data_IF_263847178705
#
_entry.id   IF_263847178705
#
_cell.length_a   1.000
_cell.length_b   1.000
_cell.length_c   1.000
_cell.angle_alpha   90.00
_cell.angle_beta   90.00
_cell.angle_gamma   90.00
#
_symmetry.space_group_name_H-M   'P 1'
#
loop_
_entity.id
_entity.type
_entity.pdbx_description
1 polymer ?
#
# COMPACT_ATOMS: atom_id res chain seq x y z
N UNK A 1 10.84 -3.95 -15.92
CA UNK A 1 10.63 -4.87 -15.17
C UNK A 1 10.29 -4.59 -14.00
N UNK A 2 10.95 -4.25 -13.22
CA UNK A 2 11.28 -3.93 -11.38
C UNK A 2 10.11 -2.81 -11.45
N UNK A 3 9.55 -1.68 -12.00
CA UNK A 3 8.58 -1.02 -11.74
C UNK A 3 7.34 -1.58 -11.61
N UNK A 4 6.62 -2.30 -12.75
CA UNK A 4 5.95 -2.87 -13.00
C UNK A 4 5.07 -3.92 -11.93
N UNK A 5 6.22 -4.20 -11.67
CA UNK A 5 6.56 -5.58 -10.40
C UNK A 5 6.10 -5.10 -8.93
N UNK A 6 6.07 -3.60 -8.58
CA UNK A 6 5.74 -3.66 -7.34
C UNK A 6 4.60 -2.66 -6.99
N UNK A 7 4.75 -2.13 -8.38
CA UNK A 7 2.96 -1.84 -8.79
C UNK A 7 1.68 -2.59 -8.30
N UNK A 8 2.15 -3.84 -9.43
CA UNK A 8 0.72 -4.50 -9.51
C UNK A 8 0.83 -5.16 -7.60
N UNK A 9 2.05 -5.53 -7.29
CA UNK A 9 2.15 -6.15 -5.75
C UNK A 9 0.88 -4.76 -4.59
N UNK A 10 1.61 -3.49 -5.20
CA UNK A 10 0.94 -2.69 -3.93
C UNK A 10 -0.30 -2.52 -4.60
N UNK A 11 -0.46 -2.44 -5.49
CA UNK A 11 -2.08 -2.29 -6.44
C UNK A 11 -3.27 -3.80 -6.02
N UNK A 12 -2.28 -4.75 -5.63
CA UNK A 12 -3.23 -5.64 -5.25
C UNK A 12 -3.61 -5.77 -3.72
N UNK A 13 -2.44 -5.00 -2.78
CA UNK A 13 -2.73 -5.28 -1.10
C UNK A 13 -3.48 -3.97 -1.42
N UNK A 14 -3.28 -2.51 -1.77
CA UNK A 14 -4.40 -1.83 -2.28
C UNK A 14 -6.23 -2.77 -2.00
N UNK A 15 -6.66 -2.88 -3.75
CA UNK A 15 -7.42 -3.63 -3.61
C UNK A 15 -8.30 -5.57 -2.24
N UNK A 16 -6.89 -5.59 -1.73
CA UNK A 16 -7.41 -6.40 -0.81
C UNK A 16 -7.49 -5.69 0.28
N UNK A 17 -7.11 -4.43 1.08
CA UNK A 17 -7.40 -3.52 2.02
C UNK A 17 -9.41 -3.23 1.62
N UNK A 18 -9.37 -3.28 0.53
CA UNK A 18 -10.78 -2.42 0.56
C UNK A 18 -11.80 -3.49 0.55
N UNK A 19 -11.51 -4.75 0.54
CA UNK A 19 -12.67 -5.70 0.56
C UNK A 19 -12.53 -6.69 2.16
N UNK A 20 -14.30 -6.86 2.21
CA UNK A 20 -14.14 -7.66 3.63
C UNK A 20 -13.95 -8.88 3.77
N UNK A 21 -14.48 -9.63 2.53
CA UNK A 21 -13.98 -11.09 2.34
C UNK A 21 -13.16 -11.09 2.39
N UNK A 22 -12.43 -12.98 3.41
CA UNK A 22 -11.08 -13.04 3.10
C UNK A 22 -10.94 -14.05 1.91
N UNK A 23 -11.80 -14.52 1.34
CA UNK A 23 -11.40 -15.58 0.24
C UNK A 23 -11.14 -14.21 -0.77
N UNK A 24 -11.78 -13.04 -0.83
CA UNK A 24 -11.61 -12.22 -2.41
C UNK A 24 -9.98 -11.63 -1.84
N UNK A 25 -9.60 -11.51 -0.63
CA UNK A 25 -8.25 -10.74 -0.24
C UNK A 25 -7.19 -11.92 -0.89
N UNK A 26 -7.50 -13.27 -0.43
CA UNK A 26 -6.30 -14.28 -1.05
C UNK A 26 -5.97 -14.45 -2.73
N UNK A 27 -7.80 -14.92 -3.16
CA UNK A 27 -8.14 -14.38 -4.41
C UNK A 27 -7.10 -13.58 -5.59
N UNK A 28 -7.31 -12.13 -4.87
CA UNK A 28 -6.60 -10.84 -5.70
C UNK A 28 -5.41 -10.95 -4.93
N UNK A 29 -4.45 -11.43 -3.68
CA UNK A 29 -3.28 -11.77 -3.74
C UNK A 29 -2.40 -13.17 -4.40
N UNK A 30 -3.27 -13.86 -4.74
CA UNK A 30 -2.97 -15.20 -5.53
C UNK A 30 -2.88 -14.50 -7.48
N UNK A 31 -3.77 -14.00 -7.78
CA UNK A 31 -3.83 -13.09 -8.90
C UNK A 31 -2.54 -12.49 -9.05
N UNK A 32 -2.51 -11.68 -8.38
CA UNK A 32 -1.41 -10.65 -8.37
C UNK A 32 -0.25 -11.26 -8.81
N UNK A 33 0.48 -12.24 -7.08
CA UNK A 33 1.47 -13.39 -7.49
C UNK A 33 2.03 -13.76 -8.86
N UNK A 34 0.90 -14.50 -9.45
CA UNK A 34 0.94 -15.51 -10.33
C UNK A 34 1.54 -14.72 -12.00
N UNK A 35 0.50 -13.17 -11.96
CA UNK A 35 0.46 -12.15 -13.10
C UNK A 35 2.03 -11.81 -12.93
N UNK A 36 2.52 -11.34 -11.52
CA UNK A 36 3.72 -11.34 -11.74
C UNK A 36 5.29 -12.08 -11.61
N UNK A 37 5.14 -13.14 -11.46
CA UNK A 37 5.60 -14.84 -11.60
C UNK A 37 5.46 -14.81 -13.44
N UNK A 38 4.44 -15.32 -13.75
CA UNK A 38 4.49 -15.19 -14.71
C UNK A 38 4.71 -14.35 -16.32
N UNK A 39 4.59 -12.82 -16.12
CA UNK A 39 5.60 -11.75 -16.65
C UNK A 39 7.05 -11.94 -16.37
N UNK A 40 7.29 -12.49 -15.64
CA UNK A 40 9.22 -12.36 -15.60
C UNK A 40 9.52 -10.85 -14.84
N UNK A 41 8.88 -10.30 -14.11
CA UNK A 41 9.00 -9.22 -13.11
C UNK A 41 9.94 -9.81 -12.43
N UNK A 42 10.62 -8.02 -12.09
CA UNK A 42 12.06 -8.10 -10.87
C UNK A 42 11.54 -7.61 -9.48
N UNK A 43 11.41 -8.67 -8.48
CA UNK A 43 11.22 -8.06 -6.89
C UNK A 43 12.30 -8.29 -6.26
N UNK A 44 12.64 -7.13 -5.93
CA UNK A 44 14.26 -6.89 -4.85
C UNK A 44 13.47 -8.52 -3.65
N UNK A 45 12.86 -8.42 -3.36
CA UNK A 45 12.64 -9.46 -2.49
C UNK A 45 13.09 -11.15 -2.94
N UNK A 46 11.88 -11.33 -4.35
CA UNK A 46 12.64 -12.68 -4.48
C UNK A 46 13.81 -12.82 -5.45
N UNK A 47 14.19 -11.56 -5.45
CA UNK A 47 15.69 -11.99 -6.16
C UNK A 47 16.60 -12.28 -5.49
N UNK A 48 16.66 -11.40 -3.97
CA UNK A 48 17.20 -11.94 -2.49
C UNK A 48 17.26 -13.62 -2.20
N UNK A 49 16.18 -14.04 -2.24
CA UNK A 49 15.94 -15.29 -2.10
C UNK A 49 16.57 -16.40 -2.92
N UNK A 50 16.44 -16.06 -4.30
CA UNK A 50 16.73 -16.84 -5.34
C UNK A 50 18.05 -16.29 -5.67
N UNK A 51 19.15 -15.44 -5.68
CA UNK A 51 20.53 -15.14 -4.80
C UNK A 51 21.10 -16.19 -3.98
N UNK A 52 20.59 -15.73 -2.76
CA UNK A 52 20.75 -16.40 -1.46
C UNK A 52 20.58 -18.12 -1.88
N UNK A 53 19.69 -19.07 -2.39
CA UNK A 53 20.04 -19.92 -2.96
C UNK A 53 21.00 -20.44 -3.53
N UNK A 54 21.53 -19.50 -4.78
CA UNK A 54 22.34 -19.89 -5.80
C UNK A 54 23.50 -19.09 -5.17
N UNK A 55 24.04 -18.75 -4.32
CA UNK A 55 25.25 -18.23 -3.42
C UNK A 55 25.43 -19.84 -2.33
N UNK A 56 24.56 -20.38 -2.09
CA UNK A 56 24.34 -21.45 -1.43
C UNK A 56 25.04 -22.56 -2.12
N UNK A 57 24.59 -22.78 -3.20
CA UNK A 57 25.02 -23.97 -4.10
C UNK A 57 26.09 -23.65 -5.29
N UNK A 58 26.71 -22.36 -4.93
CA UNK A 58 28.05 -22.09 -5.06
C UNK A 58 27.57 -21.56 -6.96
N UNK A 59 26.68 -21.29 -7.19
CA UNK A 59 26.07 -21.03 -8.48
C UNK A 59 26.54 -19.48 -9.05
N UNK A 60 26.09 -18.58 -7.98
CA UNK A 60 26.40 -16.85 -8.32
C UNK A 60 27.11 -16.41 -7.11
N UNK A 61 27.40 -15.09 -7.21
CA UNK A 61 28.46 -14.55 -6.58
C UNK A 61 27.29 -13.40 -5.64
N UNK A 62 27.89 -13.01 -4.36
CA UNK A 62 27.46 -11.43 -3.37
C UNK A 62 27.75 -10.42 -4.83
N UNK A 63 28.53 -10.44 -5.87
CA UNK A 63 28.22 -9.42 -6.66
C UNK A 63 27.27 -9.02 -7.79
N UNK A 64 26.49 -10.59 -8.05
CA UNK A 64 25.67 -10.91 -8.90
C UNK A 64 24.71 -10.20 -8.30
N UNK A 65 24.33 -10.37 -7.16
CA UNK A 65 23.05 -10.18 -6.05
C UNK A 65 22.89 -8.66 -6.36
N UNK A 66 24.55 -7.70 -5.69
CA UNK A 66 24.60 -6.49 -5.84
C UNK A 66 24.53 -5.22 -7.13
N UNK A 67 24.71 -6.69 -7.85
CA UNK A 67 24.14 -5.81 -9.63
C UNK A 67 22.77 -5.31 -10.08
N UNK A 68 22.18 -6.96 -9.32
CA UNK A 68 20.66 -6.86 -9.93
C UNK A 68 20.05 -6.17 -9.20
N UNK A 69 20.45 -5.76 -7.61
CA UNK A 69 19.30 -5.04 -6.70
C UNK A 69 19.70 -3.80 -6.90
N UNK A 70 21.19 -3.28 -7.71
CA UNK A 70 21.05 -1.73 -7.86
C UNK A 70 20.04 -1.06 -8.58
N UNK A 71 19.61 -2.06 -9.95
CA UNK A 71 18.23 -1.82 -10.92
C UNK A 71 16.96 -2.37 -10.33
N UNK A 72 16.86 -3.47 -9.58
CA UNK A 72 15.69 -3.90 -9.09
C UNK A 72 15.03 -2.65 -8.05
N UNK A 73 16.09 -2.44 -6.80
CA UNK A 73 15.29 -1.90 -5.77
C UNK A 73 15.37 -0.41 -6.16
N UNK A 74 15.59 0.74 -6.91
CA UNK A 74 15.23 1.76 -7.06
C UNK A 74 13.78 1.80 -8.08
N UNK A 75 13.87 0.66 -8.86
CA UNK A 75 12.47 0.18 -9.92
C UNK A 75 11.24 -0.28 -9.10
N UNK A 76 11.41 -0.89 -8.31
CA UNK A 76 10.05 -1.20 -6.95
C UNK A 76 9.87 -0.20 -6.28
N UNK A 77 10.96 0.44 -5.83
CA UNK A 77 10.59 2.01 -5.16
C UNK A 77 9.96 3.18 -6.08
N UNK A 78 10.15 2.81 -7.32
CA UNK A 78 9.39 4.54 -8.12
C UNK A 78 7.98 3.25 -8.40
N UNK A 79 8.00 1.98 -8.30
CA UNK A 79 6.86 1.22 -8.91
C UNK A 79 5.52 1.46 -7.76
N UNK A 80 5.81 0.89 -6.13
CA UNK A 80 4.92 0.98 -5.73
C UNK A 80 4.70 1.83 -4.58
N UNK A 81 6.38 2.83 -4.66
CA UNK A 81 6.26 4.15 -3.51
C UNK A 81 5.62 5.21 -4.50
N UNK A 82 6.34 5.82 -5.41
CA UNK A 82 5.95 6.70 -6.04
C UNK A 82 4.48 6.67 -7.32
N UNK A 83 4.23 5.56 -7.65
CA UNK A 83 3.11 5.75 -8.90
C UNK A 83 1.86 5.19 -7.78
N UNK A 84 2.13 3.95 -7.03
CA UNK A 84 0.93 3.92 -6.50
C UNK A 84 0.54 4.72 -5.52
N UNK A 85 1.51 4.75 -4.38
CA UNK A 85 1.74 5.44 -3.34
C UNK A 85 1.19 7.26 -3.40
N UNK A 86 2.01 7.94 -4.97
CA UNK A 86 1.52 8.87 -5.25
C UNK A 86 -0.60 9.29 -5.51
N UNK A 87 -0.56 7.67 -6.67
CA UNK A 87 -2.49 7.70 -7.03
C UNK A 87 -3.30 7.29 -5.56
N UNK A 88 -2.67 7.08 -4.68
CA UNK A 88 -3.52 6.52 -3.75
C UNK A 88 -3.52 8.14 -2.61
N UNK A 89 -2.58 8.77 -2.36
CA UNK A 89 -2.29 10.34 -1.86
C UNK A 89 -3.69 11.43 -2.22
N UNK A 90 -3.40 10.91 -3.93
CA UNK A 90 -3.95 11.99 -4.93
C UNK A 90 -5.41 11.85 -4.44
N UNK A 91 -5.97 10.32 -4.20
CA UNK A 91 -7.50 9.87 -4.13
C UNK A 91 -7.68 10.34 -3.00
N UNK A 92 -6.75 10.16 -1.86
CA UNK A 92 -7.18 10.00 -0.08
C UNK A 92 -7.18 11.69 0.03
N UNK A 93 -7.23 12.63 -0.37
CA UNK A 93 -6.90 13.97 -0.18
C UNK A 93 -8.31 14.09 -0.28
N UNK A 94 -9.53 13.98 -1.12
CA UNK A 94 -10.61 14.41 -1.74
C UNK A 94 -11.25 13.93 -0.23
N UNK A 95 -11.03 12.91 0.81
CA UNK A 95 -11.87 12.51 1.83
C UNK A 95 -11.51 13.50 3.05
N UNK A 96 -9.81 13.62 2.71
CA UNK A 96 -9.26 14.08 4.39
C UNK A 96 -10.14 15.92 4.22
N UNK A 97 -10.47 16.32 3.25
CA UNK A 97 -10.83 17.67 2.92
C UNK A 97 -12.25 17.32 3.47
N UNK A 98 -12.91 16.52 2.74
CA UNK A 98 -14.62 16.88 3.76
C UNK A 98 -14.94 16.34 5.00
N UNK A 99 -13.68 15.52 5.52
CA UNK A 99 -14.11 15.13 7.23
C UNK A 99 -13.32 16.78 8.06
N UNK A 100 -12.61 17.45 7.19
CA UNK A 100 -12.27 18.67 7.85
C UNK A 100 -13.47 19.53 8.14
N UNK A 101 -14.54 19.58 7.15
CA UNK A 101 -15.39 20.65 6.86
C UNK A 101 -16.93 20.33 7.46
N UNK A 102 -16.81 18.68 7.96
CA UNK A 102 -17.97 17.95 9.06
C UNK A 102 -17.39 18.14 10.50
N UNK A 103 -16.25 18.67 10.93
CA UNK A 103 -15.51 19.09 12.04
C UNK A 103 -15.86 20.07 13.07
N UNK A 104 -16.11 21.14 11.75
CA UNK A 104 -16.87 22.17 12.78
C UNK A 104 -18.00 22.03 13.74
N UNK A 105 -17.48 22.92 15.55
CA UNK A 105 -18.42 22.79 16.20
C UNK A 105 -19.13 23.24 16.10
N UNK A 106 -20.23 22.62 15.84
CA UNK A 106 -21.97 22.89 15.72
C UNK A 106 -22.04 23.90 17.23
N UNK A 107 -22.25 25.30 17.08
CA UNK A 107 -22.46 26.43 18.05
C UNK A 107 -23.47 25.58 18.91
N UNK A 108 -23.26 25.58 20.41
CA UNK A 108 -23.92 25.44 21.47
C UNK A 108 -25.29 26.14 21.49
N UNK A 109 -26.35 25.10 20.94
CA UNK A 109 -27.54 25.74 21.39
C UNK A 109 -28.02 26.60 22.12
N UNK A 110 -28.50 27.61 22.56
CA UNK A 110 -28.85 28.77 23.89
C UNK A 110 -29.97 27.96 24.38
N UNK A 111 -29.39 27.63 25.91
CA UNK A 111 -29.47 26.91 27.01
C UNK A 111 -30.78 27.88 27.07
N UNK A 112 -31.97 26.90 27.75
CA UNK A 112 -33.37 28.10 27.71
C UNK A 112 -32.92 27.98 29.41
N UNK A 113 -33.06 29.31 29.78
CA UNK A 113 -32.18 29.97 31.57
C UNK A 113 -33.71 29.70 31.91
N UNK A 114 -34.38 28.31 32.27
CA UNK A 114 -35.34 28.21 32.92
C UNK A 114 -35.62 26.81 33.95
N UNK A 115 -35.12 27.26 35.17
CA UNK A 115 -35.25 26.21 36.31
C UNK A 115 -34.62 26.34 37.42
N UNK A 116 -34.17 27.29 37.63
CA UNK A 116 -33.46 27.51 39.38
C UNK A 116 -34.39 29.16 39.51
N UNK A 117 -35.72 29.13 39.91
CA UNK A 117 -36.56 29.94 41.08
C UNK A 117 -37.42 29.59 41.88
N UNK A 118 -37.29 28.77 42.81
CA UNK A 118 -38.17 29.34 43.88
C UNK A 118 -38.87 28.19 44.48
N UNK A 119 -38.63 28.17 45.77
CA UNK A 119 -39.85 28.14 46.67
C UNK A 119 -41.48 27.09 46.67
N UNK A 120 -41.16 26.01 47.21
CA UNK A 120 -42.45 25.89 48.28
C UNK A 120 -41.85 24.13 48.73
#
# INVERSE_FOLDING_TARGET
RAVLCNMLVCLALWMASRTRSDTAKLVLIWWSLFAFVAAGFEHSIVNMTVFSLAILNNTADWSDLFHNLLLTVPGNIVGGGVIVGLAYAYLGRKRAGAVSLAGAPTAPSPEPAYAASGVR
#
